data_IF_856026470856
#
_entry.id   IF_856026470856
#
_cell.length_a   1.000
_cell.length_b   1.000
_cell.length_c   1.000
_cell.angle_alpha   90.00
_cell.angle_beta   90.00
_cell.angle_gamma   90.00
#
_symmetry.space_group_name_H-M   'P 1'
#
loop_
_entity.id
_entity.type
_entity.pdbx_description
1 polymer ?
#
# COMPACT_ATOMS: atom_id res chain seq x y z
N UNK A 1 10.42 6.22 12.19
CA UNK A 1 9.72 6.94 10.74
C UNK A 1 9.46 7.98 11.25
N UNK A 2 9.68 8.96 10.72
CA UNK A 2 10.09 10.42 11.31
C UNK A 2 8.89 10.90 9.89
N UNK A 3 9.02 10.42 8.57
CA UNK A 3 8.23 11.43 7.31
C UNK A 3 7.99 10.38 6.10
N UNK A 4 7.05 10.30 6.28
CA UNK A 4 6.00 9.51 4.88
C UNK A 4 5.48 10.32 3.86
N UNK A 5 6.49 9.90 2.70
CA UNK A 5 5.89 11.02 1.58
C UNK A 5 5.13 9.87 0.20
N UNK A 6 3.93 10.34 0.23
CA UNK A 6 2.63 9.79 -0.68
C UNK A 6 3.18 10.19 -1.74
N UNK A 7 3.11 9.06 -2.96
CA UNK A 7 3.59 9.26 -4.37
C UNK A 7 2.05 8.55 -5.44
N UNK A 8 1.58 9.03 -5.96
CA UNK A 8 1.06 8.34 -7.12
C UNK A 8 1.96 7.20 -7.84
N UNK A 9 1.66 6.30 -7.71
CA UNK A 9 2.23 5.12 -8.52
C UNK A 9 1.89 5.36 -10.21
N UNK A 10 1.33 6.09 -10.80
CA UNK A 10 0.58 5.93 -11.87
C UNK A 10 1.65 7.37 -13.00
N UNK A 11 2.53 7.67 -12.00
CA UNK A 11 3.34 9.15 -12.42
C UNK A 11 4.67 9.05 -12.63
N UNK A 12 4.93 8.28 -13.60
CA UNK A 12 6.67 8.04 -13.63
C UNK A 12 7.62 9.00 -13.22
N UNK A 13 7.06 10.62 -13.28
CA UNK A 13 7.80 11.67 -12.88
C UNK A 13 8.34 11.60 -11.46
N UNK A 14 7.33 11.21 -10.60
CA UNK A 14 7.22 11.47 -9.26
C UNK A 14 7.70 10.50 -8.66
N UNK A 15 7.57 9.05 -9.00
CA UNK A 15 8.23 7.86 -8.78
C UNK A 15 10.13 8.34 -8.93
N UNK A 16 10.24 8.78 -9.92
CA UNK A 16 11.75 8.83 -10.43
C UNK A 16 12.60 10.00 -9.50
N UNK A 17 11.52 10.80 -8.93
CA UNK A 17 11.49 12.36 -8.00
C UNK A 17 11.98 11.60 -6.44
N UNK A 18 10.93 10.60 -6.29
CA UNK A 18 10.40 10.19 -4.75
C UNK A 18 11.99 9.81 -3.97
N UNK A 19 12.67 9.09 -4.95
CA UNK A 19 13.90 8.53 -3.90
C UNK A 19 15.02 9.90 -3.62
N UNK A 20 15.34 11.00 -4.37
CA UNK A 20 15.86 12.29 -4.09
C UNK A 20 15.27 13.01 -3.06
N UNK A 21 14.12 12.75 -2.64
CA UNK A 21 13.49 13.65 -1.33
C UNK A 21 13.64 13.58 -0.15
N UNK A 22 14.69 12.30 0.27
CA UNK A 22 15.16 12.15 1.49
C UNK A 22 13.92 11.96 2.57
N UNK A 23 13.24 11.19 2.50
CA UNK A 23 12.12 10.86 3.12
C UNK A 23 12.50 9.56 3.69
N UNK A 24 12.03 9.10 5.11
CA UNK A 24 12.36 7.85 6.12
C UNK A 24 11.85 7.00 5.07
N UNK A 25 10.57 7.21 4.68
CA UNK A 25 9.32 6.01 3.76
C UNK A 25 8.80 6.42 2.98
N UNK A 26 8.72 5.61 1.64
CA UNK A 26 8.14 6.14 0.62
C UNK A 26 6.32 5.65 0.53
N UNK A 27 5.72 5.90 0.85
CA UNK A 27 4.16 5.27 0.43
C UNK A 27 3.52 5.00 -0.94
N UNK A 28 3.98 4.41 -1.78
CA UNK A 28 3.77 4.43 -2.61
C UNK A 28 2.20 4.30 -3.13
N UNK A 29 1.29 5.22 -3.99
CA UNK A 29 -0.40 5.22 -3.63
C UNK A 29 -1.05 4.61 -4.67
N UNK A 30 -1.89 3.60 -4.47
CA UNK A 30 -3.10 3.12 -5.53
C UNK A 30 -4.60 3.60 -5.68
N UNK A 31 -4.30 4.29 -4.46
CA UNK A 31 -5.88 4.97 -4.14
C UNK A 31 -6.45 6.22 -4.48
N UNK A 32 -6.39 7.04 -3.26
CA UNK A 32 -7.51 8.57 -4.41
C UNK A 32 -6.18 9.36 -4.83
N UNK A 33 -5.02 9.14 -5.09
CA UNK A 33 -4.37 9.58 -6.14
C UNK A 33 -3.73 8.88 -7.24
N UNK A 34 -4.61 7.89 -7.58
CA UNK A 34 -4.96 7.37 -9.05
C UNK A 34 -6.14 7.14 -9.41
N UNK A 35 -6.98 7.43 -10.58
CA UNK A 35 -8.24 7.52 -11.21
C UNK A 35 -8.47 6.32 -11.10
N UNK A 36 -9.81 5.72 -11.17
CA UNK A 36 -10.27 4.23 -11.19
C UNK A 36 -9.69 3.95 -12.35
N UNK A 37 -9.56 4.17 -13.58
CA UNK A 37 -9.27 3.69 -14.98
C UNK A 37 -7.86 3.37 -15.09
N UNK A 38 -7.34 4.15 -14.16
CA UNK A 38 -5.80 4.03 -13.79
C UNK A 38 -5.34 2.76 -13.15
N UNK A 39 -5.74 2.37 -12.24
CA UNK A 39 -5.36 1.20 -11.08
C UNK A 39 -4.75 0.17 -11.90
N UNK A 40 -5.27 -0.63 -13.17
CA UNK A 40 -4.53 -1.60 -13.66
C UNK A 40 -3.15 -1.20 -13.59
N UNK A 41 -3.34 0.02 -14.42
CA UNK A 41 -1.57 0.72 -14.95
C UNK A 41 -0.60 1.23 -13.57
N UNK A 42 -1.47 1.68 -12.85
CA UNK A 42 -0.60 2.05 -11.75
C UNK A 42 0.06 0.58 -11.10
N UNK A 43 -0.40 -0.31 -10.48
CA UNK A 43 -0.16 -1.77 -10.01
C UNK A 43 0.89 -1.85 -11.39
N UNK A 44 0.71 -1.89 -12.75
CA UNK A 44 2.00 -2.71 -13.25
C UNK A 44 3.32 -1.37 -13.05
N UNK A 45 3.22 -0.27 -12.91
CA UNK A 45 3.90 0.87 -12.76
C UNK A 45 4.83 0.76 -11.23
N UNK A 46 3.82 0.37 -10.08
CA UNK A 46 4.91 0.15 -8.82
C UNK A 46 5.57 -1.30 -9.22
N UNK A 47 5.14 -2.08 -9.71
CA UNK A 47 5.76 -3.59 -9.68
C UNK A 47 6.80 -3.10 -10.67
N UNK A 48 7.12 -2.51 -11.65
CA UNK A 48 8.45 -1.96 -12.52
C UNK A 48 9.19 -1.34 -11.42
N UNK A 49 8.46 -0.39 -10.86
CA UNK A 49 9.33 0.81 -9.59
C UNK A 49 10.04 0.02 -8.81
N UNK A 50 9.27 -1.09 -7.64
CA UNK A 50 9.70 -1.46 -6.85
C UNK A 50 11.02 -2.74 -7.55
N UNK A 51 11.16 -2.87 -8.57
CA UNK A 51 12.19 -4.24 -9.33
C UNK A 51 13.25 -3.27 -9.43
N UNK A 52 13.34 -2.00 -10.07
CA UNK A 52 14.36 -0.90 -10.07
C UNK A 52 14.69 -0.75 -8.71
N UNK A 53 14.19 -0.38 -7.55
CA UNK A 53 14.02 0.30 -5.97
C UNK A 53 15.39 -0.04 -5.59
N UNK A 54 15.90 1.19 -5.29
CA UNK A 54 17.59 0.79 -4.41
C UNK A 54 17.58 1.87 -3.42
N UNK A 55 16.99 2.36 -2.88
CA UNK A 55 16.67 3.54 -2.51
C UNK A 55 16.54 2.87 -0.60
N UNK A 56 17.22 4.16 -0.01
CA UNK A 56 17.03 3.80 1.31
C UNK A 56 16.00 3.96 1.74
N UNK A 57 14.74 4.89 1.40
CA UNK A 57 13.53 4.84 2.13
C UNK A 57 12.94 3.53 2.29
N UNK A 58 12.26 3.25 3.28
CA UNK A 58 11.23 2.02 3.44
C UNK A 58 10.34 2.29 2.59
N UNK A 59 10.22 1.19 1.66
CA UNK A 59 8.90 1.29 0.97
C UNK A 59 7.56 0.45 0.80
N UNK A 60 6.65 1.60 1.78
CA UNK A 60 5.27 1.27 1.88
C UNK A 60 4.55 1.42 0.22
N UNK A 61 2.88 0.80 0.14
CA UNK A 61 2.28 0.78 -0.72
C UNK A 61 1.22 1.38 -0.27
N UNK A 62 0.60 1.89 -0.26
CA UNK A 62 -1.11 2.49 -0.28
C UNK A 62 -1.80 1.97 -0.35
N UNK A 63 -2.42 1.08 -0.35
CA UNK A 63 -3.77 -0.04 -1.11
C UNK A 63 -5.18 1.05 -0.89
N UNK A 64 -6.18 0.22 -2.09
CA UNK A 64 -7.10 0.71 -1.84
C UNK A 64 -7.92 -0.10 -0.69
N UNK A 65 -9.26 0.40 0.10
CA UNK A 65 -9.73 0.68 0.89
C UNK A 65 -10.14 -0.78 0.81
N UNK A 66 -11.22 -1.57 1.56
CA UNK A 66 -11.53 -2.83 1.83
C UNK A 66 -12.91 -2.60 0.64
N UNK A 67 -13.47 -2.10 0.81
CA UNK A 67 -14.87 -1.43 0.17
C UNK A 67 -14.76 -1.66 -1.34
N UNK A 68 -14.02 -1.47 -1.93
CA UNK A 68 -13.92 -0.91 -2.92
C UNK A 68 -13.54 -1.25 -3.99
N UNK A 69 -13.12 -3.18 -3.77
CA UNK A 69 -13.70 -3.85 -4.52
C UNK A 69 -12.08 -4.05 -5.88
N UNK A 70 -11.40 -3.36 -5.08
CA UNK A 70 -10.20 -3.49 -5.59
C UNK A 70 -8.73 -3.81 -4.85
N UNK A 71 -9.22 -3.33 -3.87
CA UNK A 71 -7.99 -4.23 -2.25
C UNK A 71 -6.97 -5.47 -2.67
N UNK A 72 -8.27 -6.91 -3.25
CA UNK A 72 -7.68 -7.78 -3.43
C UNK A 72 -6.59 -8.51 -4.74
N UNK A 73 -7.00 -7.00 -6.09
CA UNK A 73 -6.10 -6.74 -7.04
C UNK A 73 -4.83 -6.16 -6.34
N UNK A 74 -4.01 -5.07 -5.69
CA UNK A 74 -3.93 -4.94 -5.02
C UNK A 74 -2.90 -5.51 -4.18
N UNK A 75 -3.56 -6.02 -3.06
CA UNK A 75 -2.56 -7.09 -2.63
C UNK A 75 -2.09 -8.53 -3.13
N UNK A 76 -2.43 -8.85 -4.21
CA UNK A 76 -2.27 -10.08 -5.30
C UNK A 76 -0.84 -9.08 -6.17
N UNK A 77 -0.83 -7.57 -6.67
CA UNK A 77 0.54 -7.08 -7.37
C UNK A 77 1.81 -6.47 -6.28
N UNK A 78 1.06 -6.51 -5.11
CA UNK A 78 2.07 -5.84 -3.62
C UNK A 78 2.67 -6.85 -3.17
N UNK A 79 2.30 -7.73 -2.56
CA UNK A 79 2.56 -8.89 -1.92
C UNK A 79 3.77 -9.45 -2.45
N UNK A 80 3.80 -9.88 -3.38
CA UNK A 80 5.22 -10.38 -4.11
C UNK A 80 6.44 -9.42 -4.34
N UNK A 81 5.91 -8.34 -3.99
CA UNK A 81 7.39 -6.84 -4.12
C UNK A 81 7.84 -6.97 -2.98
N UNK A 82 7.22 -7.80 -1.94
CA UNK A 82 7.71 -7.82 -0.61
C UNK A 82 8.15 -6.32 -0.04
N UNK A 83 7.25 -5.76 0.36
CA UNK A 83 7.26 -3.84 0.84
C UNK A 83 7.73 -4.11 2.27
N UNK A 84 7.73 -3.12 2.67
CA UNK A 84 7.96 -2.95 4.59
C UNK A 84 6.60 -3.48 4.60
N UNK A 85 5.60 -3.01 3.78
CA UNK A 85 3.85 -3.00 4.74
C UNK A 85 3.63 -2.07 3.59
N UNK A 86 2.12 -2.45 4.57
CA UNK A 86 1.17 -1.69 3.22
C UNK A 86 0.42 -0.51 4.42
N UNK A 87 -0.11 0.19 3.87
CA UNK A 87 -0.89 1.29 4.26
C UNK A 87 -2.40 0.93 3.94
N UNK A 88 -3.36 0.94 5.13
CA UNK A 88 -4.56 0.32 5.10
C UNK A 88 -5.72 1.70 5.19
N UNK A 89 -6.08 2.22 4.01
CA UNK A 89 -7.19 3.44 4.19
C UNK A 89 -8.86 2.98 4.77
N UNK A 90 -9.38 4.27 5.02
CA UNK A 90 -10.75 4.00 5.88
C UNK A 90 -11.40 2.86 6.62
N UNK A 91 -10.08 2.48 6.85
CA UNK A 91 -10.57 1.63 8.17
C UNK A 91 -11.41 2.14 9.23
N UNK A 92 -12.43 0.96 9.23
CA UNK A 92 -14.14 1.32 10.31
C UNK A 92 -13.96 0.89 11.37
N UNK A 93 -13.01 -0.31 11.61
CA UNK A 93 -12.69 -0.79 12.91
C UNK A 93 -12.14 -1.73 13.11
N UNK A 94 -11.58 -2.69 14.03
CA UNK A 94 -10.88 -3.80 13.94
C UNK A 94 -11.05 -4.97 13.48
N UNK A 95 -12.66 -5.24 13.38
CA UNK A 95 -12.64 -5.90 12.15
C UNK A 95 -12.64 -6.06 10.84
N UNK A 96 -11.90 -4.48 10.42
CA UNK A 96 -11.88 -4.98 8.88
C UNK A 96 -9.84 -5.15 8.99
N UNK A 97 -9.51 -5.14 9.94
CA UNK A 97 -7.79 -5.51 10.46
C UNK A 97 -7.90 -6.62 10.42
N UNK A 98 -8.66 -7.93 11.03
CA UNK A 98 -8.36 -9.02 11.15
C UNK A 98 -8.78 -9.55 9.42
N UNK A 99 -9.95 -8.90 8.67
CA UNK A 99 -10.39 -9.31 7.23
C UNK A 99 -8.91 -9.39 6.25
N UNK A 100 -8.24 -8.16 6.65
CA UNK A 100 -7.12 -7.90 6.05
C UNK A 100 -5.82 -8.11 6.01
N UNK A 101 -6.03 -8.86 7.16
CA UNK A 101 -4.84 -9.97 8.03
C UNK A 101 -5.04 -10.82 7.24
N UNK A 102 -6.05 -12.05 7.04
CA UNK A 102 -6.33 -12.87 6.61
C UNK A 102 -5.94 -12.80 4.77
N UNK A 103 -6.11 -11.67 4.49
CA UNK A 103 -5.80 -11.66 3.18
C UNK A 103 -4.48 -11.70 2.90
N UNK A 104 -3.65 -10.74 3.82
CA UNK A 104 -2.55 -10.69 3.69
C UNK A 104 -1.48 -12.46 3.76
N UNK A 105 -2.07 -12.71 5.06
CA UNK A 105 -1.77 -14.51 5.24
C UNK A 105 -1.21 -15.21 3.84
N UNK A 106 -2.76 -15.22 3.05
CA UNK A 106 -3.03 -15.81 1.89
C UNK A 106 -2.22 -15.24 0.82
N UNK A 107 -2.14 -14.14 0.52
CA UNK A 107 -1.51 -13.37 -0.57
C UNK A 107 0.55 -14.15 -0.38
N UNK A 108 1.11 -14.06 1.15
CA UNK A 108 2.20 -14.36 1.91
C UNK A 108 2.36 -15.67 1.07
N UNK A 109 1.47 -16.66 1.63
CA UNK A 109 1.35 -18.02 1.03
C UNK A 109 1.86 -18.31 -0.63
N UNK A 110 0.78 -17.37 -0.85
CA UNK A 110 1.31 -17.66 -2.38
C UNK A 110 2.30 -17.48 -3.15
N UNK A 111 2.83 -16.08 -2.65
CA UNK A 111 4.15 -15.52 -2.85
C UNK A 111 5.36 -16.23 -2.27
N UNK A 112 5.08 -17.27 -1.49
CA UNK A 112 6.39 -18.08 -1.02
C UNK A 112 6.67 -17.38 -0.20
N UNK A 113 6.12 -16.39 0.55
CA UNK A 113 6.83 -15.30 1.79
C UNK A 113 6.01 -15.90 3.03
N UNK A 114 7.21 -15.78 4.46
CA UNK A 114 6.60 -15.80 5.61
C UNK A 114 5.53 -14.99 5.90
N UNK A 115 4.36 -15.62 6.30
CA UNK A 115 2.94 -15.31 7.30
C UNK A 115 3.54 -14.34 8.25
N UNK A 116 2.82 -13.16 8.22
CA UNK A 116 2.81 -11.77 9.00
C UNK A 116 4.18 -11.18 8.67
N UNK A 117 5.09 -11.48 7.44
CA UNK A 117 6.34 -10.41 7.00
C UNK A 117 5.86 -8.89 6.59
N UNK A 118 4.54 -8.67 5.89
CA UNK A 118 4.18 -7.42 4.99
C UNK A 118 3.58 -6.53 6.59
N UNK A 119 3.85 -5.51 6.74
CA UNK A 119 3.26 -5.19 8.05
C UNK A 119 2.03 -4.11 7.49
N UNK A 120 1.24 -3.88 8.61
CA UNK A 120 -0.23 -3.19 8.47
C UNK A 120 -0.01 -1.67 9.15
N UNK A 121 -0.33 -0.67 8.36
CA UNK A 121 -0.27 0.49 8.71
C UNK A 121 -1.93 1.07 8.42
N UNK A 122 -2.60 0.72 9.28
CA UNK A 122 -4.08 1.32 9.47
C UNK A 122 -4.15 2.75 9.30
N UNK A 123 -4.90 3.13 8.46
CA UNK A 123 -5.69 4.66 8.64
C UNK A 123 -7.39 5.06 9.34
N UNK A 124 -7.15 4.90 10.60
CA UNK A 124 -8.16 5.55 11.24
C UNK A 124 -9.10 6.12 11.82
N UNK A 125 -8.55 7.34 11.10
CA UNK A 125 -9.28 8.47 11.05
C UNK A 125 -9.76 9.18 9.78
N UNK A 126 -9.78 8.87 8.72
CA UNK A 126 -10.15 9.47 7.48
C UNK A 126 -11.96 8.96 7.63
N UNK A 127 -12.65 8.96 8.27
CA UNK A 127 -13.78 8.20 8.47
C UNK A 127 -14.23 8.90 10.15
N UNK A 128 -15.54 9.14 9.84
CA UNK A 128 -16.34 9.54 11.15
C UNK A 128 -16.67 8.09 11.79
N UNK A 129 -17.14 7.23 11.53
CA UNK A 129 -16.91 6.12 12.13
C UNK A 129 -16.27 5.46 13.15
N UNK A 130 -14.88 5.65 12.36
CA UNK A 130 -13.56 5.12 12.55
C UNK A 130 -13.19 5.78 13.87
N UNK A 131 -13.14 7.08 13.98
CA UNK A 131 -12.83 8.22 15.10
C UNK A 131 -13.39 7.59 16.47
N UNK A 132 -14.94 6.68 16.46
CA UNK A 132 -15.65 6.46 17.31
C UNK A 132 -15.27 5.07 18.23
N UNK A 133 -14.49 4.54 17.18
CA UNK A 133 -14.39 2.99 17.43
C UNK A 133 -12.43 2.91 17.33
N UNK A 134 -12.07 3.66 17.96
CA UNK A 134 -10.57 3.86 17.75
C UNK A 134 -9.76 2.77 19.38
#
# INVERSE_FOLDING_TARGET
MKSLLFVPADSERKLAKAESCGADALAIDLEDAVLPDRKPLARQMLATYAKGYRGKSQLWVRVNDLASGELLKDLAAVVPLAPVGIVLPKVTGPEDLDIVGYYLDMAEVAAGLPQGQTKLLPVCTETAAAVLRM
#
